data_IF_598251773187
#
_entry.id   IF_598251773187
#
_cell.length_a   1.000
_cell.length_b   1.000
_cell.length_c   1.000
_cell.angle_alpha   90.00
_cell.angle_beta   90.00
_cell.angle_gamma   90.00
#
_symmetry.space_group_name_H-M   'P 1'
#
loop_
_entity.id
_entity.type
_entity.pdbx_description
1 polymer ?
#
# COMPACT_ATOMS: atom_id res chain seq x y z
N UNK A 1 -5.57 -36.70 62.30
CA UNK A 1 -6.01 -35.64 63.35
C UNK A 1 -5.48 -34.34 62.55
N UNK A 2 -6.57 -33.44 61.99
CA UNK A 2 -7.75 -32.64 62.26
C UNK A 2 -8.05 -31.35 61.55
N UNK A 3 -9.20 -31.26 60.95
CA UNK A 3 -10.22 -30.12 60.78
C UNK A 3 -9.84 -29.05 61.68
N UNK A 4 -9.53 -27.81 61.33
CA UNK A 4 -11.35 -26.94 61.25
C UNK A 4 -10.63 -25.78 60.23
N UNK A 5 -11.74 -24.91 59.78
CA UNK A 5 -13.30 -24.51 60.10
C UNK A 5 -13.63 -23.63 58.66
N UNK A 6 -14.58 -24.15 58.56
CA UNK A 6 -15.59 -23.21 57.45
C UNK A 6 -15.18 -21.77 57.90
N UNK A 7 -15.08 -20.62 56.61
CA UNK A 7 -16.08 -19.48 56.91
C UNK A 7 -16.83 -18.92 55.91
N UNK A 8 -18.15 -18.70 55.71
CA UNK A 8 -19.16 -18.52 55.41
C UNK A 8 -18.89 -17.37 54.54
N UNK A 9 -18.66 -16.93 53.41
CA UNK A 9 -18.88 -16.20 52.44
C UNK A 9 -20.53 -16.37 51.86
N UNK A 10 -20.84 -15.46 52.23
CA UNK A 10 -22.46 -15.27 51.89
C UNK A 10 -22.43 -14.73 50.33
N UNK A 11 -23.24 -15.25 49.39
CA UNK A 11 -23.42 -15.06 48.52
C UNK A 11 -24.58 -13.86 48.47
N UNK A 12 -23.35 -12.83 47.95
CA UNK A 12 -24.40 -11.51 47.30
C UNK A 12 -24.46 -11.54 45.42
N UNK A 13 -25.29 -12.21 44.69
CA UNK A 13 -25.79 -11.96 43.48
C UNK A 13 -24.75 -11.85 42.90
N UNK A 14 -24.05 -12.55 42.36
CA UNK A 14 -23.63 -12.87 40.77
C UNK A 14 -24.56 -12.25 39.88
N UNK A 15 -24.57 -10.87 39.29
CA UNK A 15 -25.08 -10.76 37.94
C UNK A 15 -23.94 -11.83 37.20
N UNK A 16 -24.02 -12.41 36.80
CA UNK A 16 -22.99 -13.08 35.44
C UNK A 16 -23.85 -12.75 34.37
N UNK A 17 -23.05 -11.44 34.15
CA UNK A 17 -23.54 -10.96 32.61
C UNK A 17 -22.54 -12.40 31.83
N UNK A 18 -23.08 -13.47 31.77
CA UNK A 18 -22.58 -14.28 30.41
C UNK A 18 -21.95 -13.77 29.25
N UNK A 19 -20.55 -12.90 29.47
CA UNK A 19 -19.82 -13.01 27.97
C UNK A 19 -19.95 -14.32 27.89
N UNK A 20 -20.56 -15.21 27.14
CA UNK A 20 -20.56 -16.20 25.94
C UNK A 20 -20.03 -15.71 24.81
N UNK A 21 -18.91 -15.19 24.94
CA UNK A 21 -17.84 -14.33 23.77
C UNK A 21 -18.64 -15.89 22.67
N UNK A 22 -19.58 -16.10 22.09
CA UNK A 22 -19.67 -17.30 21.54
C UNK A 22 -18.64 -17.90 20.43
N UNK A 23 -17.64 -18.37 20.81
CA UNK A 23 -16.54 -18.63 19.60
C UNK A 23 -17.20 -19.76 18.48
N UNK A 24 -18.12 -19.80 18.74
CA UNK A 24 -19.24 -20.27 17.19
C UNK A 24 -19.47 -19.57 16.32
N UNK A 25 -20.55 -18.44 17.23
CA UNK A 25 -20.06 -16.93 16.59
C UNK A 25 -19.09 -16.48 15.44
N UNK A 26 -18.21 -16.35 16.32
CA UNK A 26 -16.78 -15.87 15.87
C UNK A 26 -16.52 -16.72 14.70
N UNK A 27 -16.52 -18.14 14.69
CA UNK A 27 -15.72 -19.18 13.88
C UNK A 27 -16.83 -18.94 12.16
N UNK A 28 -18.32 -19.26 12.99
CA UNK A 28 -19.02 -18.65 11.78
C UNK A 28 -19.40 -16.94 10.84
N UNK A 29 -18.75 -16.05 11.93
CA UNK A 29 -18.37 -15.26 10.81
C UNK A 29 -16.99 -14.98 10.37
N UNK A 30 -15.85 -15.52 10.58
CA UNK A 30 -14.88 -15.38 10.41
C UNK A 30 -15.02 -16.62 9.41
N UNK A 31 -15.50 -17.85 9.10
CA UNK A 31 -15.73 -18.47 8.42
C UNK A 31 -16.77 -18.18 7.29
N UNK A 32 -17.90 -17.57 7.45
CA UNK A 32 -18.41 -16.51 6.41
C UNK A 32 -17.20 -15.88 5.86
N UNK A 33 -17.01 -15.02 5.96
CA UNK A 33 -15.64 -14.07 5.63
C UNK A 33 -14.68 -14.71 4.82
N UNK A 34 -14.35 -15.88 4.98
CA UNK A 34 -13.45 -16.78 4.18
C UNK A 34 -14.31 -17.30 3.15
N UNK A 35 -15.51 -17.73 3.30
CA UNK A 35 -16.25 -18.23 2.27
C UNK A 35 -16.26 -17.25 1.09
N UNK A 36 -17.09 -16.12 1.93
CA UNK A 36 -17.10 -15.04 0.70
C UNK A 36 -15.64 -14.12 0.14
N UNK A 37 -14.52 -14.19 0.77
CA UNK A 37 -13.37 -13.69 -0.03
C UNK A 37 -12.85 -14.96 -0.97
N UNK A 38 -12.90 -16.19 -1.11
CA UNK A 38 -12.89 -17.48 -1.47
C UNK A 38 -13.54 -17.57 -2.74
N UNK A 39 -15.25 -17.15 -2.60
CA UNK A 39 -16.60 -17.15 -3.87
C UNK A 39 -15.79 -15.82 -4.33
N UNK A 40 -15.84 -14.55 -3.55
CA UNK A 40 -15.35 -13.11 -4.58
C UNK A 40 -14.09 -13.52 -5.40
N UNK A 41 -12.74 -14.28 -4.75
CA UNK A 41 -11.73 -14.38 -5.63
C UNK A 41 -11.95 -15.69 -7.23
N UNK A 42 -13.00 -16.90 -6.42
CA UNK A 42 -13.33 -17.42 -7.27
C UNK A 42 -14.38 -17.17 -8.58
N UNK A 43 -15.32 -16.13 -8.26
CA UNK A 43 -16.32 -15.62 -9.47
C UNK A 43 -15.81 -14.37 -9.99
N UNK A 44 -14.56 -13.64 -9.77
CA UNK A 44 -14.13 -13.09 -11.29
C UNK A 44 -12.19 -12.81 -10.51
N UNK A 45 -11.54 -13.69 -11.57
CA UNK A 45 -10.30 -13.87 -11.34
C UNK A 45 -9.70 -12.46 -11.61
N UNK A 46 -10.63 -11.66 -12.79
CA UNK A 46 -9.89 -10.19 -13.03
C UNK A 46 -10.05 -9.43 -12.08
N UNK A 47 -10.70 -9.51 -10.47
CA UNK A 47 -10.87 -8.87 -9.50
C UNK A 47 -9.55 -8.81 -8.83
N UNK A 48 -9.24 -10.12 -9.00
CA UNK A 48 -7.83 -10.85 -8.01
C UNK A 48 -7.02 -10.29 -8.75
N UNK A 49 -6.47 -10.25 -10.34
CA UNK A 49 -5.78 -10.09 -10.69
C UNK A 49 -5.34 -8.19 -11.11
N UNK A 50 -6.57 -7.33 -11.07
CA UNK A 50 -6.93 -6.29 -10.67
C UNK A 50 -6.06 -5.57 -9.45
N UNK A 51 -6.87 -6.12 -8.44
CA UNK A 51 -6.24 -6.14 -6.88
C UNK A 51 -4.75 -6.61 -6.47
N UNK A 52 -4.34 -7.22 -7.48
CA UNK A 52 -1.98 -7.40 -7.51
C UNK A 52 -2.07 -6.48 -7.95
N UNK A 53 -2.15 -6.10 -8.94
CA UNK A 53 -1.69 -5.05 -10.07
C UNK A 53 -1.54 -3.77 -9.40
N UNK A 54 -2.92 -3.32 -8.72
CA UNK A 54 -2.86 -2.23 -7.97
C UNK A 54 -1.80 -1.85 -7.04
N UNK A 55 -1.64 -3.17 -6.10
CA UNK A 55 -0.86 -2.93 -5.36
C UNK A 55 0.60 -2.96 -5.89
N UNK A 56 1.07 -3.45 -6.95
CA UNK A 56 2.30 -3.63 -6.95
C UNK A 56 2.77 -2.31 -7.36
N UNK A 57 1.79 -1.89 -8.35
CA UNK A 57 1.82 0.05 -8.55
C UNK A 57 2.20 0.89 -7.13
N UNK A 58 1.10 0.63 -6.45
CA UNK A 58 1.55 1.49 -5.18
C UNK A 58 2.70 1.22 -4.84
N UNK A 59 3.38 -0.11 -4.00
CA UNK A 59 4.55 -0.71 -4.07
C UNK A 59 5.44 0.35 -4.86
N UNK A 60 5.19 0.56 -6.05
CA UNK A 60 6.41 1.31 -7.30
C UNK A 60 6.56 2.19 -6.60
N UNK A 61 5.08 3.26 -6.60
CA UNK A 61 5.25 4.49 -6.27
C UNK A 61 5.76 4.93 -4.85
N UNK A 62 5.77 3.70 -3.87
CA UNK A 62 6.01 4.23 -2.30
C UNK A 62 7.76 4.47 -2.72
N UNK A 63 8.37 3.34 -3.23
CA UNK A 63 9.74 3.60 -3.58
C UNK A 63 10.38 4.48 -4.38
N UNK A 64 9.50 5.08 -5.03
CA UNK A 64 9.70 6.77 -5.88
C UNK A 64 9.70 7.22 -5.12
N UNK A 65 8.49 7.81 -4.41
CA UNK A 65 8.37 8.61 -3.43
C UNK A 65 8.28 8.31 -1.69
N UNK A 66 9.05 7.87 -0.93
CA UNK A 66 9.06 7.37 0.96
C UNK A 66 7.86 8.59 1.21
N UNK A 67 6.94 8.06 2.15
CA UNK A 67 6.63 8.19 2.95
C UNK A 67 7.07 9.13 3.98
N UNK A 68 7.31 10.41 4.41
CA UNK A 68 8.29 10.76 5.61
C UNK A 68 7.45 11.03 6.70
N UNK A 69 6.02 11.48 6.66
CA UNK A 69 4.81 11.89 7.39
C UNK A 69 4.35 10.80 8.54
N UNK A 70 4.55 9.74 7.63
CA UNK A 70 4.22 8.49 9.04
C UNK A 70 5.36 7.38 8.59
N UNK A 71 6.53 7.35 8.65
CA UNK A 71 7.53 6.32 8.27
C UNK A 71 7.56 5.20 9.18
N UNK A 72 7.50 3.52 8.51
CA UNK A 72 7.73 2.34 9.07
C UNK A 72 9.40 2.81 10.06
N UNK A 73 10.48 3.08 8.90
CA UNK A 73 11.63 3.20 9.69
C UNK A 73 12.03 4.99 9.49
N UNK A 74 12.25 5.62 10.95
CA UNK A 74 12.46 6.48 11.48
C UNK A 74 13.64 6.96 10.92
N UNK A 75 14.68 6.13 11.03
CA UNK A 75 16.34 6.48 10.81
C UNK A 75 16.11 6.69 9.51
N UNK A 76 15.93 5.94 8.56
CA UNK A 76 15.87 5.52 6.93
C UNK A 76 15.13 7.17 6.51
N UNK A 77 13.83 7.64 7.35
CA UNK A 77 13.27 8.64 7.00
C UNK A 77 14.55 9.97 7.30
N UNK A 78 14.67 10.12 7.95
CA UNK A 78 15.82 10.98 8.47
C UNK A 78 16.81 10.82 7.59
N UNK A 79 17.60 9.96 7.26
CA UNK A 79 18.78 10.07 6.12
C UNK A 79 17.92 10.46 4.80
N UNK A 80 17.03 9.91 4.71
CA UNK A 80 16.61 10.42 3.41
C UNK A 80 15.94 11.65 3.04
N UNK A 81 15.41 12.37 3.95
CA UNK A 81 15.65 13.74 4.17
C UNK A 81 16.69 14.25 3.84
N UNK A 82 17.94 14.46 4.79
CA UNK A 82 18.77 14.78 4.87
C UNK A 82 19.56 14.79 3.12
N UNK A 83 19.22 13.44 2.91
CA UNK A 83 19.66 13.48 1.29
C UNK A 83 19.14 14.26 0.18
N UNK A 84 17.96 14.46 0.22
CA UNK A 84 16.84 15.19 -0.27
C UNK A 84 17.26 16.66 0.14
N UNK A 85 17.34 16.91 0.81
CA UNK A 85 17.45 18.58 1.53
C UNK A 85 18.86 19.37 0.94
N UNK A 86 19.64 18.51 1.26
CA UNK A 86 21.36 18.31 0.64
C UNK A 86 21.39 18.81 -0.61
N UNK A 87 20.43 18.36 -1.44
CA UNK A 87 20.70 18.18 -2.82
C UNK A 87 21.68 17.18 -3.49
N UNK A 88 22.09 15.85 -2.67
CA UNK A 88 22.98 14.88 -3.07
C UNK A 88 23.89 15.38 -2.20
N UNK A 89 24.09 16.32 -1.45
CA UNK A 89 25.89 16.69 -0.89
C UNK A 89 26.60 15.65 0.28
N UNK A 90 25.21 15.31 0.88
CA UNK A 90 24.73 14.38 1.87
C UNK A 90 25.22 12.52 1.21
N UNK A 91 25.86 11.86 1.22
CA UNK A 91 26.04 10.83 0.74
C UNK A 91 25.39 9.35 1.80
N UNK A 92 25.01 9.35 2.59
CA UNK A 92 25.08 8.50 3.38
C UNK A 92 24.15 7.30 2.76
N UNK A 93 22.99 8.14 2.62
CA UNK A 93 21.31 7.55 2.26
C UNK A 93 22.47 6.61 1.01
N UNK A 94 22.71 7.27 -0.28
CA UNK A 94 22.49 6.46 -1.05
C UNK A 94 23.63 5.51 -1.20
N UNK A 95 24.97 5.79 -0.83
CA UNK A 95 25.77 4.93 0.04
C UNK A 95 25.01 3.30 0.42
N UNK A 96 24.19 3.48 1.01
CA UNK A 96 23.52 2.73 1.97
C UNK A 96 22.78 1.89 0.65
N UNK A 97 21.92 2.53 -0.11
CA UNK A 97 21.24 1.96 -1.14
C UNK A 97 22.24 0.77 -2.29
N UNK A 98 23.20 1.82 -2.62
CA UNK A 98 24.63 1.50 -3.54
C UNK A 98 25.05 -0.34 -3.30
N UNK A 99 25.72 -0.22 -1.55
CA UNK A 99 25.73 -1.03 -0.79
C UNK A 99 24.58 -2.45 -1.10
N UNK A 100 23.51 -2.15 -0.95
CA UNK A 100 22.03 -3.23 -0.90
C UNK A 100 22.11 -3.79 -2.05
N UNK A 101 22.47 -2.64 -3.56
CA UNK A 101 21.95 -3.29 -4.68
C UNK A 101 22.86 -4.04 -4.71
N UNK A 102 24.47 -3.58 -4.65
CA UNK A 102 26.10 -4.97 -4.97
C UNK A 102 25.80 -5.96 -4.53
N UNK A 103 25.01 -6.22 -2.73
CA UNK A 103 24.97 -7.47 -2.28
C UNK A 103 23.81 -8.22 -3.12
N UNK A 104 22.75 -7.79 -3.59
CA UNK A 104 21.69 -8.60 -4.10
C UNK A 104 21.90 -8.86 -5.78
N UNK A 105 23.01 -8.23 -6.16
CA UNK A 105 23.94 -9.19 -7.65
C UNK A 105 24.19 -10.38 -7.44
N UNK A 106 24.78 -10.66 -5.80
CA UNK A 106 25.58 -11.72 -5.81
C UNK A 106 24.29 -12.81 -6.14
N UNK A 107 23.37 -12.29 -5.15
CA UNK A 107 22.20 -13.83 -4.92
C UNK A 107 21.93 -13.96 -6.30
N UNK A 108 21.35 -12.68 -6.72
CA UNK A 108 20.62 -13.25 -8.47
C UNK A 108 21.39 -14.24 -9.27
N UNK A 109 22.69 -13.85 -9.45
CA UNK A 109 23.70 -14.67 -9.73
C UNK A 109 23.65 -16.29 -9.34
N UNK A 110 23.91 -16.51 -8.26
CA UNK A 110 23.37 -17.12 -7.73
C UNK A 110 22.10 -18.30 -8.08
N UNK A 111 21.17 -17.36 -8.01
CA UNK A 111 19.76 -17.83 -8.83
C UNK A 111 19.27 -18.09 -10.11
N UNK A 112 20.55 -17.89 -10.60
CA UNK A 112 20.66 -17.75 -12.20
C UNK A 112 19.75 -16.87 -13.11
N UNK A 113 19.66 -15.75 -12.22
CA UNK A 113 18.59 -14.55 -12.95
C UNK A 113 19.21 -13.72 -13.44
N UNK A 114 19.11 -12.77 -14.45
CA UNK A 114 19.86 -12.02 -15.20
C UNK A 114 19.25 -10.51 -15.17
N UNK A 115 19.48 -9.85 -13.81
CA UNK A 115 18.87 -8.31 -13.60
C UNK A 115 18.87 -7.52 -14.96
N UNK A 116 17.97 -6.74 -15.50
CA UNK A 116 17.21 -5.92 -16.63
C UNK A 116 18.19 -4.93 -16.29
N UNK A 117 19.46 -4.06 -17.16
CA UNK A 117 20.18 -2.84 -17.06
C UNK A 117 20.02 -2.02 -17.99
N UNK A 118 18.59 -2.52 -18.89
CA UNK A 118 18.41 -1.25 -19.97
C UNK A 118 16.52 -1.37 -19.78
N UNK A 119 15.91 0.05 -20.52
CA UNK A 119 14.68 0.05 -20.43
C UNK A 119 14.09 -1.42 -21.41
N UNK A 120 14.71 -1.18 -22.08
CA UNK A 120 14.24 -2.35 -23.54
C UNK A 120 14.18 -4.16 -22.34
N UNK A 121 14.80 -4.22 -22.12
CA UNK A 121 15.41 -5.42 -21.04
C UNK A 121 14.08 -5.31 -20.17
N UNK A 122 13.79 -4.06 -19.31
CA UNK A 122 13.04 -4.30 -18.30
C UNK A 122 11.21 -4.51 -18.72
N UNK A 123 11.25 -3.64 -20.03
CA UNK A 123 9.73 -3.76 -20.84
C UNK A 123 10.20 -4.51 -21.98
N UNK A 124 10.47 -6.00 -21.16
CA UNK A 124 10.26 -7.66 -22.15
C UNK A 124 8.43 -7.57 -22.24
N UNK A 125 7.71 -7.10 -23.20
CA UNK A 125 6.68 -8.12 -23.80
C UNK A 125 6.66 -9.31 -23.59
N UNK A 126 6.44 -10.58 -22.84
CA UNK A 126 6.64 -11.81 -22.83
C UNK A 126 5.35 -12.23 -23.58
N UNK A 127 6.02 -12.41 -24.95
CA UNK A 127 5.53 -13.07 -26.28
C UNK A 127 4.76 -14.94 -25.36
N UNK A 128 3.45 -14.83 -24.75
CA UNK A 128 2.96 -16.20 -24.01
C UNK A 128 2.81 -16.89 -25.85
N UNK A 129 3.27 -18.06 -25.54
CA UNK A 129 3.16 -19.04 -27.01
C UNK A 129 1.56 -18.99 -26.95
N UNK A 130 1.52 -18.06 -28.38
CA UNK A 130 -0.06 -18.57 -28.86
C UNK A 130 -0.26 -19.30 -29.30
N UNK A 131 -1.04 -20.84 -28.47
CA UNK A 131 -2.29 -21.19 -29.44
C UNK A 131 -3.17 -20.22 -30.12
N UNK A 132 -3.29 -20.68 -31.34
CA UNK A 132 -3.69 -19.54 -32.53
C UNK A 132 -5.12 -19.34 -32.14
N UNK A 133 -5.92 -18.48 -31.67
CA UNK A 133 -7.36 -18.08 -32.25
C UNK A 133 -7.47 -16.66 -31.49
N UNK A 134 -7.44 -15.59 -31.93
CA UNK A 134 -8.71 -14.51 -32.02
C UNK A 134 -8.80 -13.94 -30.50
N UNK A 135 -8.24 -12.50 -30.26
CA UNK A 135 -8.68 -11.65 -29.64
C UNK A 135 -7.69 -9.77 -30.02
N UNK A 136 -7.35 -9.58 -30.78
CA UNK A 136 -6.98 -8.35 -30.86
C UNK A 136 -7.54 -7.44 -32.11
N UNK A 137 -8.75 -6.91 -30.45
CA UNK A 137 -9.89 -6.55 -31.35
C UNK A 137 -10.52 -5.64 -29.98
N UNK A 138 -9.66 -4.93 -29.09
CA UNK A 138 -10.51 -4.25 -27.81
C UNK A 138 -9.90 -3.35 -27.53
N UNK A 139 -8.81 -2.82 -27.90
CA UNK A 139 -8.36 -1.29 -27.92
C UNK A 139 -8.21 -0.18 -28.66
N UNK A 140 -8.74 0.05 -29.71
CA UNK A 140 -8.40 1.22 -30.78
C UNK A 140 -9.86 1.97 -30.76
N UNK A 141 -11.02 1.61 -29.67
CA UNK A 141 -12.07 2.35 -30.11
C UNK A 141 -12.84 3.32 -29.08
N UNK A 142 -11.61 3.97 -27.77
CA UNK A 142 -11.96 4.90 -27.11
C UNK A 142 -10.95 6.32 -27.04
N UNK A 143 -11.04 6.30 -28.18
CA UNK A 143 -10.04 7.98 -28.56
C UNK A 143 -10.92 9.01 -29.37
N UNK A 144 -12.68 8.76 -29.57
CA UNK A 144 -13.13 9.64 -30.50
C UNK A 144 -14.90 9.82 -29.87
N UNK A 145 -14.00 10.88 -28.68
CA UNK A 145 -15.39 11.30 -27.97
C UNK A 145 -14.88 13.11 -28.44
N UNK A 146 -15.01 13.88 -29.10
CA UNK A 146 -15.65 14.88 -29.89
C UNK A 146 -15.97 16.13 -28.18
N UNK A 147 -15.29 16.36 -27.51
CA UNK A 147 -15.40 17.08 -26.52
C UNK A 147 -15.07 18.56 -27.61
N UNK A 148 -16.44 19.39 -27.54
CA UNK A 148 -16.36 20.10 -28.19
C UNK A 148 -15.60 21.76 -27.59
N UNK A 149 -14.68 22.68 -28.38
CA UNK A 149 -14.38 23.38 -27.71
C UNK A 149 -15.69 24.83 -27.49
N UNK A 150 -16.33 25.03 -26.73
CA UNK A 150 -17.13 25.33 -26.09
C UNK A 150 -16.17 27.12 -25.75
N UNK A 151 -16.11 27.69 -26.10
CA UNK A 151 -15.50 29.53 -26.17
C UNK A 151 -15.54 29.79 -24.89
N UNK A 152 -14.56 30.38 -24.41
CA UNK A 152 -14.30 31.59 -23.59
C UNK A 152 -15.73 32.42 -23.20
N UNK A 153 -15.64 32.57 -21.85
CA UNK A 153 -16.00 33.83 -21.16
C UNK A 153 -15.72 34.12 -19.94
N UNK A 154 -14.60 34.90 -20.13
CA UNK A 154 -14.11 35.99 -18.95
C UNK A 154 -14.74 36.37 -17.68
N UNK A 155 -14.14 35.81 -16.36
CA UNK A 155 -14.62 37.20 -15.31
C UNK A 155 -13.70 37.33 -14.29
N UNK A 156 -12.98 38.21 -14.22
CA UNK A 156 -12.08 38.77 -13.52
C UNK A 156 -12.78 39.35 -11.90
N UNK A 157 -12.03 38.92 -11.01
CA UNK A 157 -11.76 39.38 -9.76
C UNK A 157 -10.62 39.27 -9.10
N UNK A 158 -9.61 40.45 -9.17
CA UNK A 158 -9.10 40.87 -8.12
C UNK A 158 -9.70 40.66 -6.43
N UNK A 159 -9.38 40.27 -5.53
CA UNK A 159 -8.91 40.71 -4.02
C UNK A 159 -8.07 40.03 -3.67
N UNK A 160 -6.87 41.47 -3.70
CA UNK A 160 -6.42 41.21 -2.33
C UNK A 160 -6.42 41.17 -0.98
N UNK A 161 -6.24 40.31 -0.01
CA UNK A 161 -6.63 40.39 1.10
C UNK A 161 -5.00 39.94 2.05
N UNK A 162 -4.24 41.20 2.17
CA UNK A 162 -3.27 41.19 2.39
C UNK A 162 -3.63 41.49 4.15
N UNK A 163 -3.38 40.79 4.94
CA UNK A 163 -3.82 39.62 6.33
C UNK A 163 -2.36 39.84 7.41
N UNK A 164 -1.29 41.01 7.33
CA UNK A 164 0.12 40.46 8.20
C UNK A 164 -0.72 40.44 9.79
N UNK A 165 -1.19 39.33 10.06
CA UNK A 165 -1.09 39.38 11.37
C UNK A 165 0.31 38.49 12.11
N UNK A 166 1.14 39.85 12.25
CA UNK A 166 2.54 39.48 12.91
C UNK A 166 2.36 39.49 14.35
N UNK A 167 2.60 38.01 15.25
CA UNK A 167 2.80 37.69 16.38
C UNK A 167 4.08 38.21 16.77
N UNK A 168 4.41 39.76 17.65
CA UNK A 168 5.20 39.88 18.64
C UNK A 168 4.93 39.76 19.85
N UNK A 169 6.01 39.12 20.85
CA UNK A 169 6.28 39.70 22.22
C UNK A 169 5.66 39.94 23.37
N UNK A 170 5.05 38.98 24.32
CA UNK A 170 5.27 39.35 25.63
C UNK A 170 5.31 38.17 26.11
#
# INVERSE_FOLDING_TARGET
MSEPSVDVWKEKGTSQLSLSFDFKQVSDALLKEVVRIHECVSSDPAAVVTFFRTILLSVISLLNEPNTFSPANVDASVMFRKWRDSKGKDKEYAEIIRKQVLATKAEAEKDGVKVPTTLAEYCIKTKVPSNDNSSDLLYDDLYDDDIDDEDEEEEDADCYDDDDSGNEES
#
